data_IF_205414439603
#
_entry.id   IF_205414439603
#
_cell.length_a   1.000
_cell.length_b   1.000
_cell.length_c   1.000
_cell.angle_alpha   90.00
_cell.angle_beta   90.00
_cell.angle_gamma   90.00
#
_symmetry.space_group_name_H-M   'P 1'
#
loop_
_entity.id
_entity.type
_entity.pdbx_description
1 polymer ?
#
# COMPACT_ATOMS: atom_id res chain seq x y z
N UNK A 1 18.62 -5.93 4.64
CA UNK A 1 17.10 -5.40 4.83
C UNK A 1 17.13 -3.98 4.14
N UNK A 2 16.94 -3.69 2.96
CA UNK A 2 17.39 -2.39 2.62
C UNK A 2 15.09 -2.71 3.21
N UNK A 3 14.80 -1.16 3.83
CA UNK A 3 13.79 -0.51 3.29
C UNK A 3 12.31 -0.86 3.25
N UNK A 4 11.98 -0.58 4.07
CA UNK A 4 9.67 -0.03 3.97
C UNK A 4 9.20 -0.02 5.24
N UNK A 5 8.37 0.90 5.99
CA UNK A 5 7.88 2.03 5.52
C UNK A 5 6.33 2.11 4.77
N UNK A 6 5.15 2.02 5.10
CA UNK A 6 3.82 1.74 4.78
C UNK A 6 3.47 3.26 3.93
N UNK A 7 3.43 3.28 2.69
CA UNK A 7 3.71 4.75 1.80
C UNK A 7 2.26 5.22 1.13
N UNK A 8 0.97 5.24 2.40
CA UNK A 8 -0.08 5.66 1.70
C UNK A 8 -0.71 6.79 2.14
N UNK A 9 0.03 7.53 3.26
CA UNK A 9 0.19 8.68 3.69
C UNK A 9 1.31 9.46 3.10
N UNK A 10 2.23 8.95 2.83
CA UNK A 10 3.42 9.14 3.05
C UNK A 10 3.62 9.15 1.56
N UNK A 11 3.02 9.35 0.22
CA UNK A 11 3.59 9.52 -1.60
C UNK A 11 4.40 10.58 -1.35
N UNK A 12 4.56 11.65 -0.40
CA UNK A 12 5.29 12.57 -0.59
C UNK A 12 7.06 12.40 0.15
N UNK A 13 7.00 11.41 1.09
CA UNK A 13 8.29 11.33 1.30
C UNK A 13 9.26 10.17 0.86
N UNK A 14 8.53 9.00 -0.29
CA UNK A 14 9.61 8.03 -0.57
C UNK A 14 10.60 8.92 -1.22
N UNK A 15 10.54 9.82 -1.38
CA UNK A 15 11.60 10.26 -2.57
C UNK A 15 12.81 10.63 -1.76
N UNK A 16 12.55 10.75 -0.69
CA UNK A 16 13.73 10.84 0.63
C UNK A 16 14.31 10.15 1.17
N UNK A 17 13.63 8.90 0.86
CA UNK A 17 14.00 7.91 1.82
C UNK A 17 15.62 7.53 0.53
N UNK A 18 15.20 7.42 -1.07
CA UNK A 18 16.14 7.88 -1.84
C UNK A 18 17.61 8.36 -1.40
N UNK A 19 17.48 9.67 -1.24
CA UNK A 19 18.36 10.51 -1.23
C UNK A 19 19.61 10.08 0.24
N UNK A 20 18.80 9.67 1.22
CA UNK A 20 19.46 9.66 2.62
C UNK A 20 20.31 7.99 2.25
N UNK A 21 19.85 7.24 1.27
CA UNK A 21 20.11 5.85 0.77
C UNK A 21 21.67 5.78 0.57
N UNK A 22 21.95 7.12 -0.57
CA UNK A 22 23.35 7.70 -0.91
C UNK A 22 24.07 7.92 0.16
N UNK A 23 23.81 7.95 1.21
CA UNK A 23 24.62 8.42 2.85
C UNK A 23 25.20 7.09 3.56
N UNK A 24 24.28 6.26 3.13
CA UNK A 24 24.60 4.92 4.34
C UNK A 24 24.21 3.41 3.38
N UNK A 25 25.71 3.59 3.09
CA UNK A 25 26.05 2.03 2.16
C UNK A 25 26.66 1.28 3.60
N UNK A 26 25.67 -0.19 3.53
CA UNK A 26 26.51 -0.97 4.25
C UNK A 26 25.43 -2.00 4.88
N UNK A 27 24.98 -2.94 4.34
CA UNK A 27 24.59 -4.21 5.38
C UNK A 27 23.22 -4.37 6.12
N UNK A 28 22.51 -4.48 6.20
CA UNK A 28 21.35 -4.19 7.23
C UNK A 28 20.17 -5.67 6.71
N UNK A 29 20.96 -6.56 6.94
CA UNK A 29 20.50 -7.86 6.63
C UNK A 29 20.76 -9.26 7.81
N UNK A 30 20.68 -9.07 8.78
CA UNK A 30 20.88 -10.23 10.55
C UNK A 30 20.27 -9.69 11.41
N UNK A 31 19.18 -8.99 11.59
CA UNK A 31 18.51 -8.57 12.69
C UNK A 31 17.02 -8.19 12.74
N UNK A 32 16.47 -9.41 13.59
CA UNK A 32 15.11 -9.18 13.91
C UNK A 32 14.34 -10.72 14.04
N UNK A 33 14.64 -11.69 15.32
CA UNK A 33 13.27 -12.58 15.84
C UNK A 33 12.27 -11.93 16.84
N UNK A 34 10.81 -12.38 16.04
CA UNK A 34 9.62 -12.52 17.46
C UNK A 34 9.54 -10.74 17.75
N UNK A 35 7.53 -11.36 17.63
CA UNK A 35 6.49 -10.39 17.78
C UNK A 35 5.69 -11.01 18.17
N UNK A 36 5.52 -11.52 19.22
CA UNK A 36 4.29 -12.36 20.14
C UNK A 36 4.21 -11.82 21.49
N UNK A 37 3.77 -10.69 21.98
CA UNK A 37 2.87 -10.15 22.99
C UNK A 37 2.40 -8.90 22.77
N UNK A 38 0.78 -8.46 22.43
CA UNK A 38 0.24 -7.17 22.55
C UNK A 38 -1.02 -7.54 23.01
N UNK A 39 -1.61 -8.47 24.00
CA UNK A 39 -2.67 -8.30 24.73
C UNK A 39 -2.29 -8.26 26.53
N UNK A 40 -1.75 -7.00 26.71
CA UNK A 40 -1.64 -6.58 28.27
C UNK A 40 -0.86 -5.90 28.39
N UNK A 41 -1.05 -4.50 28.89
CA UNK A 41 -0.05 -3.50 29.20
C UNK A 41 -0.42 -2.10 29.01
N UNK A 42 -0.56 -1.47 30.49
CA UNK A 42 -0.92 -0.44 30.71
C UNK A 42 0.07 0.34 30.61
N UNK A 43 0.74 0.63 29.50
CA UNK A 43 2.29 1.54 29.84
C UNK A 43 2.52 3.10 30.48
N UNK A 44 2.16 3.24 31.28
CA UNK A 44 2.50 4.55 31.71
C UNK A 44 3.82 5.57 31.19
N UNK A 45 3.42 6.20 29.91
CA UNK A 45 4.73 6.76 29.76
C UNK A 45 5.59 7.60 31.12
N UNK A 46 6.00 7.45 31.70
CA UNK A 46 6.67 8.45 32.10
C UNK A 46 8.10 8.69 31.74
N UNK A 47 8.21 9.24 30.73
CA UNK A 47 9.26 10.19 29.67
C UNK A 47 8.82 11.42 30.14
N UNK A 48 10.00 12.26 30.97
CA UNK A 48 10.00 13.01 30.91
C UNK A 48 9.50 14.29 29.99
N UNK A 49 8.91 14.84 29.89
CA UNK A 49 8.12 16.06 29.46
C UNK A 49 9.16 17.69 29.48
N UNK A 50 10.15 17.10 28.33
CA UNK A 50 10.64 18.56 28.20
C UNK A 50 9.87 19.16 27.71
N UNK A 51 8.88 20.32 28.02
CA UNK A 51 8.32 21.24 27.42
C UNK A 51 8.66 21.79 26.45
N UNK A 52 8.53 21.61 25.16
CA UNK A 52 9.06 21.85 24.04
C UNK A 52 8.35 23.36 23.57
N UNK A 53 8.86 24.41 24.50
CA UNK A 53 8.50 25.78 24.58
C UNK A 53 8.58 26.42 23.21
N UNK A 54 7.90 26.86 22.82
CA UNK A 54 7.83 27.85 21.29
C UNK A 54 8.81 29.01 21.85
N UNK A 55 10.04 28.69 20.98
CA UNK A 55 11.09 29.21 21.13
C UNK A 55 11.82 29.11 19.82
N UNK A 56 12.08 30.03 19.38
CA UNK A 56 12.61 29.98 17.91
C UNK A 56 14.47 29.86 18.24
N UNK A 57 14.88 29.20 18.47
CA UNK A 57 16.51 28.62 17.70
C UNK A 57 17.01 27.75 16.47
N UNK A 58 17.67 28.74 15.78
CA UNK A 58 17.73 28.17 14.09
C UNK A 58 18.45 26.81 14.03
N UNK A 59 17.99 26.21 12.98
CA UNK A 59 19.19 25.73 11.83
C UNK A 59 19.84 24.26 12.10
N UNK A 60 19.81 24.06 13.39
CA UNK A 60 20.41 22.48 13.55
C UNK A 60 19.52 21.66 13.00
N UNK A 61 19.68 21.02 12.46
CA UNK A 61 18.71 19.65 11.62
C UNK A 61 18.73 18.46 12.82
N UNK A 62 18.03 17.46 12.79
CA UNK A 62 17.47 16.70 13.55
C UNK A 62 18.51 15.81 13.64
N UNK A 63 19.04 15.25 14.94
CA UNK A 63 20.08 13.80 14.72
C UNK A 63 19.59 12.77 14.00
N UNK A 64 20.38 11.82 13.63
CA UNK A 64 20.01 10.87 13.37
C UNK A 64 19.20 9.66 13.79
N UNK A 65 19.30 9.70 15.05
CA UNK A 65 18.43 9.04 16.10
C UNK A 65 16.84 9.42 16.25
N UNK A 66 17.07 11.19 15.85
CA UNK A 66 15.67 11.24 16.12
C UNK A 66 14.83 11.32 14.63
N UNK A 67 15.66 10.99 13.89
CA UNK A 67 15.07 10.41 12.66
C UNK A 67 14.35 9.71 12.48
N UNK A 68 15.24 8.71 12.98
CA UNK A 68 14.89 7.09 12.83
C UNK A 68 13.62 7.08 13.59
N UNK A 69 13.76 7.57 15.12
CA UNK A 69 12.65 7.30 16.02
C UNK A 69 11.16 8.26 15.33
N UNK A 70 10.87 9.23 14.81
CA UNK A 70 10.26 10.31 14.03
C UNK A 70 9.71 9.39 13.25
N UNK A 71 10.49 8.70 12.36
CA UNK A 71 10.20 7.47 11.10
C UNK A 71 9.57 6.41 11.81
N UNK A 72 9.79 5.55 13.05
CA UNK A 72 9.46 4.74 13.08
C UNK A 72 7.99 5.37 14.27
N UNK A 73 7.72 6.23 14.64
CA UNK A 73 6.75 6.26 15.37
C UNK A 73 5.47 6.92 14.64
N UNK A 74 5.84 8.00 13.46
CA UNK A 74 5.05 8.17 12.53
C UNK A 74 4.58 6.39 12.15
N UNK A 75 5.30 5.51 11.53
CA UNK A 75 4.94 3.65 11.03
C UNK A 75 4.15 3.21 11.58
N UNK A 76 4.48 3.61 13.06
CA UNK A 76 3.21 2.93 13.94
C UNK A 76 2.23 3.36 14.13
N UNK A 77 2.08 5.08 14.15
CA UNK A 77 0.65 5.71 14.28
C UNK A 77 -0.34 5.54 13.22
N UNK A 78 0.20 5.37 11.79
CA UNK A 78 -0.13 5.16 10.83
C UNK A 78 -0.93 3.74 10.68
N UNK A 79 -0.14 2.85 11.29
CA UNK A 79 -0.95 1.69 11.70
C UNK A 79 -2.07 1.75 12.14
N UNK A 80 -2.17 2.45 13.43
CA UNK A 80 -3.42 2.41 14.41
C UNK A 80 -4.70 3.40 13.10
N UNK A 81 -3.78 4.14 12.32
CA UNK A 81 -5.06 4.88 11.35
C UNK A 81 -5.78 3.87 10.53
N UNK A 82 -4.58 3.61 9.93
CA UNK A 82 -5.23 2.18 8.98
C UNK A 82 -6.13 0.97 9.21
N UNK A 83 -5.52 0.77 10.61
CA UNK A 83 -6.11 -0.22 10.87
C UNK A 83 -8.00 0.19 11.50
N UNK A 84 -7.80 1.21 11.83
CA UNK A 84 -9.05 1.73 13.09
C UNK A 84 -10.20 1.96 10.87
N UNK A 85 -9.77 2.68 10.02
CA UNK A 85 -10.09 3.12 8.50
C UNK A 85 -10.90 1.77 8.03
N UNK A 86 -10.01 0.67 8.41
CA UNK A 86 -10.52 -1.01 7.97
C UNK A 86 -11.46 -1.38 8.63
N UNK A 87 -11.23 -1.36 9.84
CA UNK A 87 -12.72 -1.85 10.83
C UNK A 87 -13.36 -0.85 11.59
N UNK A 88 -13.44 0.07 11.10
CA UNK A 88 -14.73 1.51 12.01
C UNK A 88 -15.81 1.08 11.39
N UNK A 89 -16.24 0.29 10.76
CA UNK A 89 -17.68 0.18 10.19
C UNK A 89 -18.34 -1.40 10.48
N UNK A 90 -17.25 -2.19 11.49
CA UNK A 90 -17.96 -3.49 11.54
C UNK A 90 -17.63 -3.30 13.22
N UNK A 91 -16.97 -2.33 13.69
CA UNK A 91 -17.31 -1.86 15.12
C UNK A 91 -18.54 -1.71 15.59
N UNK A 92 -18.42 -2.28 17.22
CA UNK A 92 -20.07 -1.71 18.13
C UNK A 92 -19.93 -0.21 18.32
N UNK A 93 -21.01 0.42 18.41
CA UNK A 93 -20.95 2.21 18.58
C UNK A 93 -20.33 2.79 19.52
N UNK A 94 -20.14 2.02 20.81
CA UNK A 94 -19.45 2.36 22.00
C UNK A 94 -18.06 2.08 21.64
N UNK A 95 -17.54 1.06 20.77
CA UNK A 95 -16.50 0.62 20.61
C UNK A 95 -15.62 1.64 19.41
N UNK A 96 -16.55 2.12 18.34
CA UNK A 96 -16.08 2.96 17.27
C UNK A 96 -15.33 4.02 17.72
N UNK A 97 -16.34 5.11 18.89
CA UNK A 97 -15.80 6.22 19.62
C UNK A 97 -14.15 6.37 19.79
N UNK A 98 -14.34 5.31 20.89
CA UNK A 98 -12.79 5.02 21.76
C UNK A 98 -11.86 5.00 20.73
N UNK A 99 -12.23 3.58 19.28
CA UNK A 99 -11.09 3.40 18.36
C UNK A 99 -10.78 4.69 17.81
N UNK A 100 -11.48 5.48 17.31
CA UNK A 100 -11.71 6.63 16.39
C UNK A 100 -10.79 7.54 17.34
N UNK A 101 -11.13 7.92 18.22
CA UNK A 101 -9.89 8.60 19.30
C UNK A 101 -8.80 8.46 19.46
N UNK A 102 -8.33 6.99 19.42
CA UNK A 102 -7.23 6.53 19.21
C UNK A 102 -6.42 6.88 18.04
N UNK A 103 -7.21 6.57 16.86
CA UNK A 103 -6.57 7.10 15.55
C UNK A 103 -6.42 8.53 15.46
N UNK A 104 -7.04 9.74 16.01
CA UNK A 104 -7.18 10.57 15.97
C UNK A 104 -6.10 11.41 16.72
N UNK A 105 -5.73 10.69 17.91
CA UNK A 105 -4.15 10.77 18.48
C UNK A 105 -3.15 10.22 18.46
N UNK A 106 -3.37 9.51 17.12
CA UNK A 106 -2.12 8.86 15.92
C UNK A 106 -1.73 9.80 15.13
N UNK A 107 -3.21 10.12 14.43
CA UNK A 107 -2.72 11.17 13.30
C UNK A 107 -2.01 12.51 13.37
N UNK A 108 -2.48 12.77 14.98
CA UNK A 108 -2.22 14.22 15.54
C UNK A 108 -0.48 13.91 16.18
N UNK A 109 -0.04 12.62 16.13
CA UNK A 109 0.90 12.41 16.73
C UNK A 109 1.59 12.34 15.70
N UNK A 110 1.73 11.43 14.16
CA UNK A 110 1.70 11.96 13.00
C UNK A 110 2.66 13.53 12.65
N UNK A 111 1.30 14.30 12.70
CA UNK A 111 1.94 15.85 12.42
C UNK A 111 3.08 16.44 13.30
N UNK A 112 3.52 15.30 14.49
CA UNK A 112 4.84 16.14 15.53
C UNK A 112 5.90 15.28 14.65
N UNK A 113 5.87 13.83 14.70
CA UNK A 113 6.99 13.77 14.23
C UNK A 113 7.54 13.95 12.25
N UNK A 114 6.44 14.56 11.82
CA UNK A 114 6.56 15.09 10.41
C UNK A 114 7.26 16.64 10.38
N UNK A 115 6.98 17.49 11.07
CA UNK A 115 7.76 18.53 11.87
C UNK A 115 9.17 18.07 12.13
N UNK A 116 9.63 17.14 12.74
CA UNK A 116 10.74 16.59 12.72
C UNK A 116 11.32 15.88 11.20
N UNK A 117 10.82 15.78 10.53
CA UNK A 117 11.25 15.26 9.43
C UNK A 117 11.57 16.51 8.47
N UNK A 118 10.71 17.62 8.55
CA UNK A 118 10.44 18.72 7.55
C UNK A 118 11.81 19.35 8.11
N UNK A 119 12.37 19.56 9.67
CA UNK A 119 13.37 20.29 9.93
C UNK A 119 14.53 20.01 8.81
N UNK A 120 14.15 18.28 8.44
CA UNK A 120 15.49 17.69 8.04
C UNK A 120 15.43 18.19 6.33
N UNK A 121 14.07 18.22 5.73
CA UNK A 121 13.88 17.92 4.33
C UNK A 121 13.62 19.35 3.53
N UNK A 122 13.01 20.04 4.48
CA UNK A 122 12.12 21.19 4.44
C UNK A 122 13.24 22.39 4.58
N UNK A 123 13.79 22.20 5.67
CA UNK A 123 14.24 23.41 6.07
C UNK A 123 15.79 23.16 6.40
N UNK A 124 15.94 21.76 6.48
CA UNK A 124 17.55 21.39 6.51
C UNK A 124 18.84 22.07 5.27
N UNK A 125 20.36 21.49 5.26
CA UNK A 125 20.83 21.45 4.32
C UNK A 125 20.29 21.69 2.72
N UNK A 126 20.98 22.35 2.25
CA UNK A 126 20.26 22.05 0.50
C UNK A 126 20.23 20.63 0.30
N UNK A 127 21.14 19.98 0.57
CA UNK A 127 21.67 18.99 -0.58
C UNK A 127 20.50 18.14 0.43
N UNK A 128 19.67 17.85 1.15
CA UNK A 128 18.85 17.08 2.07
C UNK A 128 17.33 18.09 1.19
N UNK A 129 16.83 18.84 1.03
CA UNK A 129 16.35 19.44 0.40
C UNK A 129 15.59 19.50 -1.20
N UNK A 130 15.05 17.84 -1.41
CA UNK A 130 14.94 17.84 -2.55
C UNK A 130 13.41 18.23 -3.37
N UNK A 131 13.46 18.47 -4.77
CA UNK A 131 12.26 19.37 -4.80
C UNK A 131 11.10 18.54 -4.73
N UNK A 132 11.12 17.41 -4.93
CA UNK A 132 9.73 16.50 -4.75
C UNK A 132 9.21 16.18 -3.59
N UNK A 133 9.69 16.69 -2.51
CA UNK A 133 9.76 15.99 -1.00
C UNK A 133 8.89 17.56 -0.70
N UNK A 134 9.16 18.99 -1.15
CA UNK A 134 8.47 20.19 -0.86
C UNK A 134 7.24 19.82 -2.14
N UNK A 135 7.41 19.90 -2.86
CA UNK A 135 6.32 19.95 -3.62
C UNK A 135 5.13 19.30 -3.13
N UNK A 136 5.57 17.97 -2.64
CA UNK A 136 4.48 16.57 -2.02
C UNK A 136 3.89 16.70 -0.41
N UNK A 137 4.84 17.66 -0.15
CA UNK A 137 4.88 18.25 0.99
C UNK A 137 3.65 19.72 0.97
N UNK A 138 3.77 20.10 -0.46
CA UNK A 138 2.69 20.93 -0.42
C UNK A 138 1.55 20.66 -1.01
N UNK A 139 1.39 19.52 -1.42
CA UNK A 139 0.16 18.49 -1.71
C UNK A 139 -0.58 18.57 -0.81
N UNK A 140 0.33 17.69 0.52
CA UNK A 140 -0.51 17.08 1.52
C UNK A 140 -0.80 17.97 2.40
N UNK A 141 0.09 19.42 3.03
CA UNK A 141 -0.29 20.35 3.87
C UNK A 141 -1.26 21.82 3.65
N UNK A 142 -0.44 22.03 2.56
CA UNK A 142 -0.89 23.29 1.79
C UNK A 142 -2.40 23.18 1.12
N UNK A 143 -2.48 22.10 0.27
CA UNK A 143 -3.94 21.98 0.15
C UNK A 143 -5.14 20.86 1.10
N UNK A 144 -4.77 20.71 2.21
CA UNK A 144 -5.18 20.41 3.24
C UNK A 144 -5.47 18.83 3.29
N UNK A 145 -5.36 18.15 2.57
CA UNK A 145 -5.64 16.65 2.30
C UNK A 145 -4.98 16.10 3.99
N UNK A 146 -4.10 16.57 4.50
CA UNK A 146 -4.46 16.09 6.07
C UNK A 146 -5.29 16.43 6.61
N UNK A 147 -5.70 17.65 6.55
CA UNK A 147 -6.53 18.16 7.55
C UNK A 147 -8.16 17.46 7.20
N UNK A 148 -8.29 17.11 6.50
CA UNK A 148 -9.64 16.32 5.73
C UNK A 148 -9.21 14.94 6.65
N UNK A 149 -8.30 14.59 6.40
CA UNK A 149 -8.52 13.09 7.73
C UNK A 149 -8.61 13.57 9.23
N UNK A 150 -7.61 14.72 9.89
CA UNK A 150 -7.63 14.62 11.00
C UNK A 150 -9.43 15.23 11.42
N UNK A 151 -10.03 16.22 10.64
CA UNK A 151 -11.36 16.45 10.67
C UNK A 151 -12.43 15.49 10.98
N UNK A 152 -11.85 14.28 9.67
CA UNK A 152 -12.97 13.57 9.81
C UNK A 152 -13.02 12.13 10.80
N UNK A 153 -11.64 11.88 11.27
CA UNK A 153 -11.37 11.12 12.69
C UNK A 153 -11.78 11.79 13.83
N UNK A 154 -11.68 13.23 13.82
CA UNK A 154 -12.04 13.77 14.95
C UNK A 154 -13.82 14.08 15.67
N UNK A 155 -14.51 13.93 14.03
CA UNK A 155 -15.91 14.04 14.41
C UNK A 155 -16.33 12.78 14.31
N UNK A 156 -15.55 11.23 13.85
CA UNK A 156 -16.02 10.08 14.48
C UNK A 156 -15.67 9.67 15.87
N UNK A 157 -14.46 10.71 16.41
CA UNK A 157 -13.76 10.64 17.65
C UNK A 157 -15.16 10.90 18.80
N UNK A 158 -15.76 12.31 18.56
CA UNK A 158 -16.86 13.49 18.76
C UNK A 158 -18.27 12.92 18.91
N UNK A 159 -18.48 12.53 17.87
CA UNK A 159 -19.76 11.64 17.72
C UNK A 159 -20.30 10.67 16.52
N UNK A 160 -19.28 9.45 16.86
CA UNK A 160 -19.55 8.15 16.16
C UNK A 160 -20.34 7.48 17.29
N UNK A 161 -20.61 7.55 18.24
CA UNK A 161 -21.42 6.78 18.73
C UNK A 161 -22.89 7.26 18.74
N UNK A 162 -23.24 8.36 18.15
CA UNK A 162 -24.62 8.53 17.92
C UNK A 162 -24.90 8.98 16.55
N UNK A 163 -23.76 8.46 15.51
CA UNK A 163 -23.87 8.54 14.18
C UNK A 163 -24.18 6.94 13.40
N UNK A 164 -25.14 6.99 12.80
CA UNK A 164 -25.80 5.45 11.89
C UNK A 164 -24.85 4.33 11.16
N UNK A 165 -24.79 3.23 11.19
CA UNK A 165 -23.20 2.66 10.42
C UNK A 165 -23.44 2.98 8.74
N UNK A 166 -24.72 3.59 8.14
CA UNK A 166 -24.50 4.56 6.82
C UNK A 166 -24.05 5.66 7.02
N UNK A 167 -23.88 6.10 8.31
CA UNK A 167 -23.15 7.77 8.11
C UNK A 167 -21.54 7.43 8.62
N UNK A 168 -20.99 6.32 9.32
CA UNK A 168 -19.75 6.19 9.59
C UNK A 168 -19.29 5.56 8.68
N UNK A 169 -19.89 4.55 7.86
CA UNK A 169 -19.54 4.24 6.56
C UNK A 169 -19.30 4.88 5.36
N UNK A 170 -19.94 6.13 5.20
CA UNK A 170 -20.06 7.29 4.43
C UNK A 170 -18.99 8.08 4.88
N UNK A 171 -18.81 8.41 5.76
CA UNK A 171 -17.36 9.12 6.18
C UNK A 171 -16.07 8.46 6.51
N UNK A 172 -15.89 7.20 6.64
CA UNK A 172 -14.99 6.39 6.71
C UNK A 172 -14.41 5.99 5.00
N UNK A 173 -15.27 6.02 4.31
CA UNK A 173 -14.89 6.00 2.82
C UNK A 173 -14.81 7.42 2.41
N UNK A 174 -14.95 8.45 2.97
CA UNK A 174 -14.86 10.09 2.17
C UNK A 174 -13.08 9.93 2.71
N UNK A 175 -12.63 9.60 3.94
CA UNK A 175 -11.56 9.77 4.67
C UNK A 175 -10.83 8.95 3.62
N UNK A 176 -11.37 7.53 3.52
CA UNK A 176 -10.01 6.52 2.54
C UNK A 176 -9.36 6.85 1.45
N UNK A 177 -10.65 7.08 0.79
CA UNK A 177 -10.59 7.28 -0.72
C UNK A 177 -9.87 8.42 -1.44
N UNK A 178 -10.39 9.81 -0.38
CA UNK A 178 -10.01 11.14 -1.28
C UNK A 178 -8.02 10.55 -0.85
N UNK A 179 -7.93 9.83 0.16
CA UNK A 179 -6.04 9.65 -0.16
C UNK A 179 -5.03 8.69 -0.92
N UNK A 180 -6.76 7.92 -1.32
CA UNK A 180 -5.19 6.47 -2.58
C UNK A 180 -5.76 7.25 -4.02
N UNK A 181 -6.61 7.85 -4.11
CA UNK A 181 -6.55 7.81 -5.81
C UNK A 181 -6.54 9.71 -5.93
N UNK A 182 -6.95 10.71 -4.97
CA UNK A 182 -6.43 12.54 -4.98
C UNK A 182 -4.85 12.36 -4.90
N UNK A 183 -4.31 11.58 -3.86
CA UNK A 183 -2.62 11.89 -3.73
C UNK A 183 -1.96 11.48 -4.84
N UNK A 184 -2.11 10.44 -5.78
CA UNK A 184 -1.41 10.08 -6.50
C UNK A 184 -1.71 11.27 -7.48
N UNK A 185 -2.85 11.25 -8.15
CA UNK A 185 -3.59 12.66 -9.08
C UNK A 185 -2.65 13.90 -8.90
N UNK A 186 -3.06 14.49 -7.34
CA UNK A 186 -2.28 15.45 -6.78
C UNK A 186 -1.44 16.12 -7.01
N UNK A 187 -0.31 14.52 -6.84
CA UNK A 187 1.56 14.79 -6.78
C UNK A 187 1.49 14.93 -8.38
N UNK A 188 0.67 14.24 -9.43
CA UNK A 188 1.29 14.48 -10.83
C UNK A 188 0.95 15.68 -11.05
N UNK A 189 -0.44 16.53 -10.60
CA UNK A 189 -0.99 17.79 -10.74
C UNK A 189 0.54 18.29 -10.46
N UNK A 190 0.98 18.31 -9.05
CA UNK A 190 1.83 19.06 -8.68
C UNK A 190 3.49 19.15 -9.10
N UNK A 191 3.18 18.31 -10.15
CA UNK A 191 4.56 17.78 -11.32
C UNK A 191 5.37 17.11 -10.37
N UNK A 192 5.17 16.48 -8.89
CA UNK A 192 6.33 15.21 -8.48
C UNK A 192 6.11 14.10 -9.48
N UNK A 193 7.14 13.37 -9.84
CA UNK A 193 7.22 12.14 -10.25
C UNK A 193 7.23 11.16 -9.00
N UNK A 194 6.36 10.18 -9.22
CA UNK A 194 6.37 8.79 -8.64
C UNK A 194 6.82 8.29 -9.31
N UNK A 195 8.01 7.51 -8.19
CA UNK A 195 9.20 6.38 -8.50
C UNK A 195 8.47 5.02 -7.91
N UNK A 196 8.71 5.37 -7.16
CA UNK A 196 8.14 3.88 -6.11
C UNK A 196 6.39 4.62 -5.47
N UNK A 197 5.74 3.36 -4.95
CA UNK A 197 4.64 3.11 -4.82
C UNK A 197 3.96 1.62 -3.96
N UNK A 198 3.65 2.27 -2.80
CA UNK A 198 3.56 0.93 -2.10
C UNK A 198 2.11 1.52 -1.88
N UNK A 199 0.77 0.09 -1.94
CA UNK A 199 -0.31 0.57 -1.79
C UNK A 199 -0.56 -0.64 -0.37
N UNK A 200 -0.44 -0.71 0.34
CA UNK A 200 -0.68 -2.11 1.65
C UNK A 200 -2.28 -2.26 1.65
N UNK A 201 -3.45 -0.96 1.79
CA UNK A 201 -4.61 -1.55 2.01
C UNK A 201 -5.41 -0.97 0.31
N UNK A 202 -6.43 -1.31 0.25
CA UNK A 202 -6.87 -0.69 -0.90
C UNK A 202 -8.90 -0.15 -0.10
N UNK A 203 -9.55 0.52 -0.53
CA UNK A 203 -10.29 0.71 -0.34
C UNK A 203 -11.91 0.24 -0.62
N UNK A 204 -12.88 0.16 0.15
CA UNK A 204 -14.30 -0.12 -0.25
C UNK A 204 -14.59 1.02 -1.13
N UNK A 205 -15.82 0.67 -2.32
CA UNK A 205 -16.71 1.40 -3.33
C UNK A 205 -17.51 2.59 -2.53
N UNK A 206 -18.01 2.80 -1.36
CA UNK A 206 -18.94 3.69 -0.75
C UNK A 206 -17.85 4.67 -0.67
N UNK A 207 -16.12 4.42 -0.77
CA UNK A 207 -15.44 5.31 -0.99
C UNK A 207 -15.06 6.09 -1.71
N UNK A 208 -15.11 5.31 -3.14
CA UNK A 208 -14.32 5.65 -4.11
C UNK A 208 -15.49 6.65 -5.28
N UNK A 209 -17.19 6.36 -4.53
CA UNK A 209 -17.97 7.39 -5.16
C UNK A 209 -18.06 8.74 -4.64
N UNK A 210 -17.27 9.11 -3.53
CA UNK A 210 -16.54 10.31 -2.92
C UNK A 210 -15.49 10.59 -3.34
N UNK A 211 -14.60 10.65 -4.64
CA UNK A 211 -14.08 11.09 -5.21
C UNK A 211 -14.31 12.54 -6.29
N UNK A 212 -15.61 12.50 -6.05
CA UNK A 212 -16.32 13.08 -7.32
C UNK A 212 -16.02 14.73 -6.33
N UNK A 213 -14.81 15.13 -7.24
CA UNK A 213 -15.55 16.41 -7.44
C UNK A 213 -16.32 17.12 -8.67
N UNK A 214 -17.60 16.97 -7.92
CA UNK A 214 -18.39 17.53 -8.63
C UNK A 214 -19.02 16.48 -10.02
N UNK A 215 -18.60 15.68 -10.74
CA UNK A 215 -19.06 15.51 -11.39
C UNK A 215 -18.62 13.31 -11.34
N UNK A 216 -19.11 13.02 -11.99
CA UNK A 216 -18.92 11.23 -12.03
C UNK A 216 -18.01 10.95 -12.82
N UNK A 217 -17.02 10.29 -12.63
CA UNK A 217 -15.79 10.36 -13.37
C UNK A 217 -16.18 8.68 -13.39
N UNK A 218 -15.96 7.96 -14.76
CA UNK A 218 -15.48 6.50 -14.67
C UNK A 218 -14.71 5.89 -14.46
N UNK A 219 -14.71 4.28 -14.48
CA UNK A 219 -13.33 3.54 -14.66
C UNK A 219 -12.39 3.81 -15.17
N UNK A 220 -12.97 4.51 -16.54
CA UNK A 220 -12.08 4.25 -18.02
C UNK A 220 -11.44 5.85 -17.38
N UNK A 221 -12.06 6.66 -16.84
CA UNK A 221 -11.34 8.30 -17.10
C UNK A 221 -10.36 8.10 -15.64
N UNK A 222 -11.17 7.91 -14.90
CA UNK A 222 -9.71 7.21 -13.77
C UNK A 222 -8.68 6.57 -13.76
N UNK A 223 -8.60 5.22 -14.92
CA UNK A 223 -7.58 4.51 -15.19
C UNK A 223 -6.46 5.35 -16.35
N UNK A 224 -7.16 5.77 -16.69
CA UNK A 224 -6.37 7.27 -18.10
C UNK A 224 -5.53 8.08 -17.40
N UNK A 225 -5.97 8.62 -16.11
CA UNK A 225 -6.01 9.58 -15.12
C UNK A 225 -4.30 9.05 -14.25
N UNK A 226 -4.61 7.52 -13.34
CA UNK A 226 -3.60 7.09 -12.97
C UNK A 226 -2.23 7.02 -13.91
N UNK A 227 -2.73 6.57 -14.93
CA UNK A 227 -1.57 6.21 -16.28
C UNK A 227 -0.51 7.37 -16.42
N UNK A 228 -1.21 8.59 -16.67
CA UNK A 228 -0.03 9.89 -16.28
C UNK A 228 0.92 10.10 -15.02
N UNK A 229 -0.16 9.64 -14.12
CA UNK A 229 0.41 9.82 -12.63
C UNK A 229 1.43 8.65 -12.59
N UNK A 230 1.52 7.71 -12.93
CA UNK A 230 2.12 6.08 -12.81
C UNK A 230 2.94 6.20 -13.89
N UNK A 231 3.73 6.80 -15.22
CA UNK A 231 4.20 7.00 -16.06
C UNK A 231 5.73 6.85 -15.63
N UNK A 232 5.99 7.15 -14.73
CA UNK A 232 7.51 7.39 -13.93
C UNK A 232 7.84 6.23 -12.86
N UNK A 233 6.46 5.51 -12.50
CA UNK A 233 6.82 4.42 -11.71
C UNK A 233 7.47 3.34 -11.88
N UNK A 234 8.97 3.27 -10.92
CA UNK A 234 9.77 2.14 -11.17
C UNK A 234 9.25 0.83 -10.05
N UNK A 235 8.91 1.04 -8.97
CA UNK A 235 8.38 0.41 -8.06
C UNK A 235 7.29 0.19 -7.31
N UNK A 236 6.53 -0.89 -7.86
CA UNK A 236 5.51 -0.91 -7.51
C UNK A 236 4.78 -2.07 -6.35
N UNK A 237 4.47 -1.83 -5.25
CA UNK A 237 4.29 -2.81 -3.98
C UNK A 237 2.85 -2.75 -3.97
N UNK A 238 1.46 -3.82 -4.09
CA UNK A 238 0.22 -4.00 -3.65
C UNK A 238 -0.06 -4.92 -2.51
N UNK A 239 -0.60 -4.94 -1.27
CA UNK A 239 -0.70 -5.70 -0.46
C UNK A 239 0.55 -5.99 0.48
N UNK A 240 1.50 -5.33 0.59
CA UNK A 240 2.73 -5.19 0.91
C UNK A 240 2.96 -5.26 2.77
N UNK A 241 3.40 -6.46 3.01
CA UNK A 241 3.71 -6.84 4.74
C UNK A 241 2.73 -6.23 5.68
N UNK A 242 1.35 -6.69 5.06
CA UNK A 242 0.43 -7.34 5.65
C UNK A 242 -0.25 -6.21 6.58
N UNK A 243 -1.66 -6.02 6.09
CA UNK A 243 -2.23 -6.69 7.36
C UNK A 243 -2.28 -7.96 7.64
N UNK A 244 -1.21 -7.96 8.84
CA UNK A 244 -1.04 -9.28 9.32
C UNK A 244 -2.18 -10.29 9.79
N UNK A 245 -2.90 -8.96 9.86
CA UNK A 245 -4.65 -9.73 10.40
C UNK A 245 -5.42 -10.68 9.24
N UNK A 246 -6.09 -11.99 9.74
CA UNK A 246 -5.91 -12.90 9.12
C UNK A 246 -7.59 -12.10 7.96
N UNK A 247 -7.58 -12.84 6.89
CA UNK A 247 -8.97 -12.40 5.84
C UNK A 247 -10.27 -11.81 7.04
N UNK A 248 -10.07 -10.52 6.72
CA UNK A 248 -10.87 -9.64 7.43
C UNK A 248 -12.64 -9.71 7.10
N UNK A 249 -12.70 -10.38 6.22
CA UNK A 249 -13.65 -9.79 5.27
C UNK A 249 -14.27 -10.93 5.15
N UNK A 250 -15.52 -11.58 5.21
CA UNK A 250 -16.57 -12.29 5.70
C UNK A 250 -17.57 -12.38 4.05
N UNK A 251 -17.84 -11.12 3.16
CA UNK A 251 -18.08 -11.13 1.98
C UNK A 251 -17.09 -10.85 0.97
N UNK A 252 -17.52 -11.21 -0.42
CA UNK A 252 -16.23 -10.71 -1.42
C UNK A 252 -16.62 -9.37 -1.64
N UNK A 253 -16.01 -8.21 -2.37
CA UNK A 253 -15.63 -7.05 -2.83
C UNK A 253 -16.73 -7.42 -4.08
N UNK A 254 -17.67 -6.12 -4.09
CA UNK A 254 -18.88 -5.71 -5.07
C UNK A 254 -18.36 -5.80 -6.14
N UNK A 255 -18.40 -6.14 -7.48
CA UNK A 255 -18.15 -6.12 -8.55
C UNK A 255 -17.45 -5.06 -9.13
N UNK A 256 -18.61 -3.84 -8.55
CA UNK A 256 -17.99 -2.21 -9.51
C UNK A 256 -16.80 -2.22 -8.19
N UNK A 257 -16.30 -2.55 -6.94
CA UNK A 257 -14.98 -2.24 -6.15
C UNK A 257 -14.16 -2.26 -6.75
N UNK A 258 -14.02 -4.19 -7.32
CA UNK A 258 -13.17 -4.77 -7.59
C UNK A 258 -12.52 -4.10 -9.41
N UNK A 259 -13.84 -3.55 -10.22
CA UNK A 259 -13.19 -2.67 -11.43
C UNK A 259 -13.07 -1.38 -11.29
N UNK A 260 -12.72 -0.68 -9.86
CA UNK A 260 -11.36 0.34 -9.22
C UNK A 260 -10.19 0.18 -9.17
N UNK A 261 -9.93 -1.14 -8.41
CA UNK A 261 -8.99 -1.97 -8.09
C UNK A 261 -8.27 -2.78 -8.87
N UNK A 262 -9.14 -2.92 -10.17
CA UNK A 262 -8.56 -3.34 -11.47
C UNK A 262 -8.07 -2.10 -12.44
N UNK A 263 -8.69 -0.89 -12.45
CA UNK A 263 -8.40 -0.37 -13.15
C UNK A 263 -6.85 0.46 -12.46
N UNK A 264 -6.65 0.61 -11.26
CA UNK A 264 -5.28 1.46 -10.47
C UNK A 264 -4.73 0.60 -10.55
N UNK A 265 -4.77 -1.02 -10.68
CA UNK A 265 -3.69 -1.98 -10.66
C UNK A 265 -2.91 -1.84 -12.23
N UNK A 266 -3.87 -1.87 -13.05
CA UNK A 266 -3.77 -1.92 -14.34
C UNK A 266 -2.98 -0.38 -15.06
N UNK A 267 -3.46 0.37 -14.24
CA UNK A 267 -2.86 1.50 -14.64
C UNK A 267 -1.21 1.73 -13.91
N UNK A 268 -0.99 1.45 -12.50
CA UNK A 268 -0.16 0.59 -12.10
C UNK A 268 1.59 -0.15 -12.84
N UNK A 269 0.84 -1.11 -13.42
CA UNK A 269 1.43 -2.08 -13.83
C UNK A 269 1.41 -1.14 -15.45
N UNK A 270 0.77 -0.85 -16.32
CA UNK A 270 0.78 -0.79 -17.14
C UNK A 270 1.54 0.59 -17.53
N UNK A 271 1.60 1.52 -17.09
CA UNK A 271 1.62 3.01 -17.54
C UNK A 271 3.00 3.14 -17.56
N UNK A 272 4.05 2.68 -16.64
CA UNK A 272 5.31 2.93 -16.83
C UNK A 272 6.34 2.16 -17.32
N UNK A 273 7.12 2.51 -18.42
CA UNK A 273 8.07 1.44 -19.05
C UNK A 273 9.42 1.71 -18.09
N UNK A 274 9.52 2.15 -17.19
CA UNK A 274 10.47 2.24 -16.17
C UNK A 274 10.19 1.23 -14.93
N UNK A 275 8.88 0.31 -15.07
CA UNK A 275 9.00 -0.63 -13.73
C UNK A 275 10.10 -1.86 -13.69
N UNK A 276 10.96 -1.55 -12.41
CA UNK A 276 11.76 -2.32 -12.12
C UNK A 276 11.10 -3.94 -11.45
N UNK A 277 10.43 -3.27 -10.39
CA UNK A 277 10.25 -4.23 -9.22
C UNK A 277 8.32 -4.24 -8.80
N UNK A 278 7.74 -5.27 -9.03
CA UNK A 278 6.55 -5.68 -9.46
C UNK A 278 5.93 -6.53 -7.95
N UNK A 279 5.31 -5.92 -6.99
CA UNK A 279 5.04 -6.63 -5.60
C UNK A 279 3.24 -6.49 -5.88
N UNK A 280 2.73 -7.94 -6.33
CA UNK A 280 1.45 -8.10 -6.08
C UNK A 280 1.19 -9.12 -4.80
N UNK A 281 0.72 -8.99 -3.75
CA UNK A 281 -0.24 -9.16 -2.34
C UNK A 281 -0.97 -9.54 -2.32
N UNK A 282 -1.80 -10.30 -2.17
CA UNK A 282 -3.33 -9.84 -2.20
C UNK A 282 -4.23 -10.74 -1.03
N UNK A 283 -3.28 -11.52 -0.28
CA UNK A 283 -3.66 -12.23 0.98
C UNK A 283 -4.42 -11.13 1.93
N UNK A 284 -4.54 -9.83 2.28
CA UNK A 284 -4.93 -8.77 2.88
C UNK A 284 -6.65 -8.68 2.02
N UNK A 285 -6.61 -8.91 0.93
CA UNK A 285 -7.98 -9.12 0.44
C UNK A 285 -8.85 -10.21 -0.20
N UNK A 286 -7.97 -11.41 0.78
CA UNK A 286 -8.55 -12.91 1.00
C UNK A 286 -10.15 -12.70 1.80
N UNK A 287 -11.48 -13.67 1.15
CA UNK A 287 -12.61 -13.63 1.94
C UNK A 287 -12.27 -15.18 2.89
N UNK A 288 -12.72 -14.63 4.08
CA UNK A 288 -12.63 -15.72 5.22
C UNK A 288 -14.07 -16.61 5.20
N UNK A 289 -13.86 -17.54 4.59
CA UNK A 289 -14.69 -18.44 4.37
C UNK A 289 -16.01 -19.00 5.43
N UNK A 290 -14.90 -18.39 6.91
CA UNK A 290 -15.65 -18.99 7.64
C UNK A 290 -15.03 -20.59 8.65
N UNK A 291 -14.68 -21.18 7.76
CA UNK A 291 -13.83 -22.49 7.63
C UNK A 291 -12.49 -22.10 8.69
N UNK A 292 -12.23 -22.81 9.81
CA UNK A 292 -11.06 -23.05 10.51
C UNK A 292 -9.81 -23.23 9.97
N UNK A 293 -9.76 -23.99 8.99
CA UNK A 293 -8.93 -24.69 7.61
C UNK A 293 -9.27 -23.73 6.95
N UNK A 294 -7.96 -22.91 6.34
CA UNK A 294 -7.75 -22.06 5.57
C UNK A 294 -7.91 -21.85 4.11
N UNK A 295 -9.36 -22.54 3.83
CA UNK A 295 -10.09 -21.99 2.83
C UNK A 295 -10.07 -21.07 2.37
N UNK A 296 -9.43 -19.41 2.31
CA UNK A 296 -9.89 -18.55 2.58
C UNK A 296 -10.30 -18.34 0.43
N UNK A 297 -10.98 -17.82 -0.14
CA UNK A 297 -11.33 -17.75 -1.08
C UNK A 297 -10.59 -16.58 -1.84
N UNK A 298 -9.62 -17.01 -2.39
CA UNK A 298 -8.37 -15.95 -3.22
C UNK A 298 -9.45 -14.55 -4.03
N UNK A 299 -8.64 -13.67 -3.85
CA UNK A 299 -9.66 -12.73 -5.00
C UNK A 299 -9.04 -12.69 -6.26
N UNK A 300 -10.14 -12.86 -7.25
CA UNK A 300 -10.12 -12.73 -8.50
C UNK A 300 -9.52 -11.06 -8.84
N UNK A 301 -8.44 -11.12 -9.50
CA UNK A 301 -8.16 -9.51 -9.89
C UNK A 301 -9.07 -9.25 -11.12
N UNK A 302 -9.19 -10.33 -12.18
CA UNK A 302 -9.43 -10.55 -13.39
C UNK A 302 -8.26 -9.81 -14.26
N UNK A 303 -8.90 -9.28 -15.57
CA UNK A 303 -8.07 -8.94 -16.57
C UNK A 303 -6.67 -7.82 -16.23
N UNK A 304 -6.37 -8.02 -15.40
CA UNK A 304 -5.25 -6.58 -14.65
C UNK A 304 -4.09 -6.78 -15.37
N UNK A 305 -3.42 -8.08 -16.34
CA UNK A 305 -2.81 -8.18 -17.58
C UNK A 305 -2.94 -8.32 -18.67
N UNK A 306 -4.13 -8.56 -18.60
CA UNK A 306 -4.41 -8.82 -20.24
C UNK A 306 -4.76 -7.73 -21.28
N UNK A 307 -4.72 -6.90 -20.37
CA UNK A 307 -5.33 -5.55 -21.01
C UNK A 307 -4.25 -5.45 -22.72
N UNK A 308 -5.05 -4.93 -23.78
CA UNK A 308 -4.42 -5.27 -25.19
C UNK A 308 -3.14 -3.70 -25.21
N UNK A 309 -3.70 -2.68 -24.35
CA UNK A 309 -2.44 -1.80 -24.20
C UNK A 309 -1.62 -1.95 -23.98
N UNK A 310 -1.22 -3.19 -23.46
CA UNK A 310 0.01 -4.03 -23.22
C UNK A 310 1.23 -3.95 -24.32
N UNK A 311 0.69 -3.79 -25.32
CA UNK A 311 0.99 -4.04 -26.90
C UNK A 311 2.11 -2.74 -26.99
N UNK A 312 2.85 -1.75 -26.12
CA UNK A 312 4.31 -1.35 -26.57
C UNK A 312 5.31 -2.54 -25.95
N UNK A 313 5.83 -3.08 -26.90
CA UNK A 313 7.03 -4.28 -26.21
C UNK A 313 7.18 -3.71 -25.21
N UNK A 314 8.05 -2.52 -24.49
CA UNK A 314 9.11 -2.58 -23.94
C UNK A 314 8.99 -2.33 -22.33
N UNK A 315 7.69 -2.29 -22.15
CA UNK A 315 7.63 -1.78 -20.66
C UNK A 315 7.63 -2.79 -19.42
N UNK A 316 7.58 -4.11 -19.68
CA UNK A 316 7.51 -5.14 -18.65
C UNK A 316 9.19 -5.85 -19.01
N UNK A 317 9.60 -5.13 -20.01
CA UNK A 317 11.42 -5.57 -20.11
C UNK A 317 12.72 -5.14 -18.68
N UNK A 318 11.89 -4.58 -18.72
CA UNK A 318 12.82 -3.60 -17.46
C UNK A 318 12.38 -4.74 -15.99
N UNK A 319 11.62 -5.37 -15.96
CA UNK A 319 11.33 -6.04 -14.34
C UNK A 319 12.60 -6.98 -14.15
N UNK A 320 12.72 -6.66 -13.02
CA UNK A 320 14.41 -7.43 -12.59
C UNK A 320 13.59 -8.24 -11.22
N UNK A 321 12.18 -7.79 -10.75
CA UNK A 321 11.74 -8.58 -9.65
C UNK A 321 10.18 -8.30 -9.69
N UNK A 322 9.60 -10.04 -9.81
CA UNK A 322 7.97 -10.04 -9.77
C UNK A 322 7.52 -11.22 -8.76
N UNK A 323 6.83 -10.38 -7.88
CA UNK A 323 5.77 -11.33 -7.01
C UNK A 323 4.28 -10.97 -7.18
N UNK A 324 3.56 -12.54 -7.24
CA UNK A 324 2.39 -12.59 -7.39
C UNK A 324 2.24 -13.70 -6.00
N UNK A 325 1.25 -12.99 -4.96
CA UNK A 325 0.60 -13.95 -3.75
C UNK A 325 -0.49 -13.70 -3.51
N UNK A 326 -1.21 -14.97 -3.75
CA UNK A 326 -2.61 -15.19 -2.77
C UNK A 326 -3.69 -14.48 -3.88
N UNK A 327 -3.49 -15.29 -4.97
CA UNK A 327 -4.28 -15.13 -5.96
C UNK A 327 -5.14 -16.13 -6.72
N UNK A 328 -6.40 -16.14 -7.36
CA UNK A 328 -7.17 -16.47 -8.55
C UNK A 328 -7.20 -16.29 -9.46
N UNK A 329 -7.19 -17.13 -10.76
CA UNK A 329 -6.54 -15.93 -12.05
C UNK A 329 -6.65 -17.25 -13.04
N UNK A 330 -6.94 -16.98 -14.27
CA UNK A 330 -6.93 -17.80 -15.49
C UNK A 330 -5.69 -17.36 -15.65
N UNK A 331 -5.49 -18.76 -16.72
CA UNK A 331 -3.88 -19.05 -17.17
C UNK A 331 -3.51 -18.00 -18.47
N UNK A 332 -4.92 -17.65 -19.49
CA UNK A 332 -4.46 -16.90 -20.21
C UNK A 332 -4.53 -15.06 -19.78
N UNK A 333 -4.84 -14.67 -18.05
CA UNK A 333 -4.50 -14.04 -17.84
C UNK A 333 -2.87 -14.04 -16.93
N UNK A 334 -2.61 -14.77 -16.60
CA UNK A 334 -0.70 -14.64 -16.11
C UNK A 334 0.04 -14.82 -16.96
N UNK A 335 -0.31 -15.45 -18.28
CA UNK A 335 0.77 -16.37 -19.68
C UNK A 335 1.65 -14.80 -20.21
N UNK A 336 0.56 -13.72 -20.60
CA UNK A 336 1.24 -12.82 -20.75
C UNK A 336 2.30 -11.96 -20.18
N UNK A 337 1.94 -11.93 -18.99
CA UNK A 337 3.06 -11.31 -18.33
C UNK A 337 4.17 -12.24 -18.15
N UNK A 338 4.46 -12.82 -17.88
CA UNK A 338 5.15 -14.09 -17.99
C UNK A 338 6.45 -14.39 -19.20
N UNK A 339 5.45 -14.44 -20.34
CA UNK A 339 6.11 -14.52 -21.80
C UNK A 339 7.15 -13.26 -22.05
N UNK A 340 6.38 -12.03 -20.84
CA UNK A 340 7.03 -10.79 -21.28
C UNK A 340 8.26 -10.61 -20.15
N UNK A 341 8.19 -11.29 -19.52
CA UNK A 341 9.86 -11.18 -18.67
C UNK A 341 11.11 -11.23 -19.16
N UNK A 342 12.10 -10.04 -19.42
CA UNK A 342 13.14 -10.13 -20.07
C UNK A 342 14.11 -10.46 -19.66
N UNK A 343 15.12 -10.61 -19.70
CA UNK A 343 16.71 -11.36 -19.54
C UNK A 343 17.43 -10.50 -18.19
N UNK A 344 16.35 -9.21 -18.01
CA UNK A 344 16.84 -8.49 -16.87
C UNK A 344 16.46 -9.09 -15.57
N UNK A 345 15.51 -10.31 -15.70
CA UNK A 345 14.52 -11.06 -14.73
C UNK A 345 15.35 -11.34 -13.22
N UNK A 346 15.47 -11.17 -12.41
CA UNK A 346 16.20 -11.94 -11.24
C UNK A 346 15.57 -12.68 -10.35
N UNK A 347 14.73 -12.46 -10.09
CA UNK A 347 13.80 -12.92 -9.07
C UNK A 347 12.13 -12.65 -9.45
N UNK A 348 11.37 -14.32 -9.49
CA UNK A 348 10.06 -14.49 -9.74
C UNK A 348 9.48 -15.20 -8.81
N UNK A 349 8.59 -14.82 -7.98
CA UNK A 349 7.90 -15.10 -6.88
C UNK A 349 6.47 -15.84 -7.00
N UNK A 350 6.01 -16.95 -7.17
CA UNK A 350 4.40 -17.35 -7.18
C UNK A 350 3.77 -18.06 -5.64
N UNK A 351 3.29 -17.76 -5.05
CA UNK A 351 3.26 -18.22 -3.62
C UNK A 351 1.27 -18.17 -3.76
N UNK A 352 0.31 -19.43 -3.52
CA UNK A 352 -0.60 -19.09 -2.80
C UNK A 352 -1.71 -18.91 -4.57
N UNK A 353 -1.53 -19.54 -5.35
CA UNK A 353 -1.91 -18.96 -6.92
C UNK A 353 -2.67 -20.36 -7.27
N UNK A 354 -3.81 -20.13 -7.38
CA UNK A 354 -4.88 -20.50 -7.76
C UNK A 354 -5.46 -20.65 -9.32
N UNK A 355 -4.90 -21.11 -10.50
CA UNK A 355 -5.58 -21.48 -11.28
C UNK A 355 -7.14 -21.81 -11.93
N UNK A 356 -7.95 -21.04 -12.48
CA UNK A 356 -9.80 -21.51 -12.66
C UNK A 356 -9.72 -22.53 -13.74
N UNK A 357 -8.95 -22.22 -14.91
CA UNK A 357 -8.86 -22.52 -15.74
C UNK A 357 -8.38 -24.08 -15.68
N UNK A 358 -7.73 -24.34 -14.76
CA UNK A 358 -6.88 -25.24 -14.42
C UNK A 358 -5.62 -26.26 -15.29
N UNK A 359 -5.25 -24.78 -15.69
CA UNK A 359 -3.75 -25.28 -16.91
C UNK A 359 -2.87 -24.57 -16.98
N UNK A 360 -2.33 -24.94 -16.30
CA UNK A 360 -0.52 -24.98 -15.78
C UNK A 360 0.26 -24.79 -16.85
N UNK A 361 0.26 -25.83 -17.98
CA UNK A 361 1.39 -25.74 -18.73
C UNK A 361 1.76 -24.80 -19.50
N UNK A 362 1.33 -23.61 -20.00
CA UNK A 362 1.91 -22.39 -20.69
C UNK A 362 2.78 -21.78 -19.63
N UNK A 363 2.25 -21.51 -18.13
CA UNK A 363 2.95 -20.93 -17.53
C UNK A 363 4.16 -21.65 -17.03
N UNK A 364 3.83 -23.20 -17.05
CA UNK A 364 5.62 -23.88 -16.39
C UNK A 364 6.37 -23.70 -17.68
N UNK A 365 5.90 -23.72 -19.01
CA UNK A 365 6.59 -23.12 -20.25
C UNK A 365 7.18 -22.17 -20.17
N UNK A 366 6.85 -20.89 -20.20
CA UNK A 366 7.04 -19.56 -19.47
C UNK A 366 8.08 -19.54 -18.33
N UNK A 367 8.06 -20.36 -17.24
CA UNK A 367 8.67 -19.86 -16.47
C UNK A 367 10.56 -20.34 -16.39
N UNK A 368 10.14 -22.00 -17.26
CA UNK A 368 11.20 -22.27 -17.87
C UNK A 368 12.44 -21.72 -18.34
N UNK A 369 11.34 -20.61 -19.71
CA UNK A 369 12.05 -19.93 -20.39
C UNK A 369 12.89 -19.03 -19.10
N UNK A 370 12.24 -18.82 -17.95
CA UNK A 370 12.80 -17.34 -17.20
C UNK A 370 14.42 -18.00 -16.45
N UNK A 371 14.04 -19.37 -16.31
CA UNK A 371 14.70 -20.21 -15.42
C UNK A 371 15.95 -20.55 -16.04
N UNK A 372 15.75 -20.47 -17.65
CA UNK A 372 17.06 -20.31 -18.69
C UNK A 372 17.67 -18.77 -18.48
N UNK A 373 17.33 -18.09 -18.22
CA UNK A 373 17.75 -16.51 -17.95
C UNK A 373 18.66 -16.26 -16.47
N UNK A 374 19.32 -17.19 -15.66
CA UNK A 374 19.84 -17.32 -14.90
C UNK A 374 18.41 -16.78 -13.72
N UNK A 375 16.98 -16.56 -13.77
CA UNK A 375 16.12 -15.96 -12.93
C UNK A 375 16.50 -16.51 -11.63
N UNK A 376 16.58 -16.69 -10.14
CA UNK A 376 15.75 -16.95 -9.12
C UNK A 376 14.15 -17.07 -9.10
N UNK A 377 13.74 -18.69 -9.39
CA UNK A 377 12.26 -18.85 -9.21
C UNK A 377 11.75 -19.61 -7.31
N UNK A 378 10.81 -19.07 -7.20
CA UNK A 378 10.27 -19.43 -6.17
C UNK A 378 8.68 -20.02 -6.37
N UNK A 379 8.50 -21.03 -6.74
CA UNK A 379 6.96 -21.45 -6.74
C UNK A 379 6.25 -22.16 -5.37
N UNK A 380 4.92 -22.15 -5.09
CA UNK A 380 4.67 -22.81 -3.42
C UNK A 380 3.50 -22.83 -3.70
N UNK A 381 2.76 -23.49 -2.81
CA UNK A 381 1.14 -23.40 -2.53
C UNK A 381 0.17 -23.22 -4.20
N UNK A 382 0.33 -23.77 -5.29
CA UNK A 382 -0.05 -23.46 -6.78
C UNK A 382 -1.24 -25.20 -6.53
N UNK A 383 -2.65 -24.52 -6.76
CA UNK A 383 -3.59 -24.86 -7.30
C UNK A 383 -4.28 -25.08 -8.50
N UNK A 384 -4.84 -25.80 -8.89
CA UNK A 384 -5.90 -25.85 -10.26
C UNK A 384 -5.23 -27.57 -10.68
N UNK A 385 -5.98 -28.40 -11.61
CA UNK A 385 -5.58 -29.50 -12.64
C UNK A 385 -4.23 -30.15 -11.90
N UNK A 386 -3.25 -30.01 -11.97
CA UNK A 386 -2.04 -30.63 -12.28
C UNK A 386 -1.53 -30.72 -10.91
N UNK A 387 -1.90 -29.57 -10.24
CA UNK A 387 -1.22 -29.64 -8.95
C UNK A 387 -2.66 -29.55 -7.71
N UNK A 388 -3.73 -30.18 -8.33
CA UNK A 388 -4.93 -30.47 -7.29
C UNK A 388 -5.78 -29.63 -6.85
N UNK A 389 -6.91 -29.61 -6.32
CA UNK A 389 -7.82 -28.98 -5.80
C UNK A 389 -7.62 -28.46 -4.09
N UNK A 390 -7.00 -29.28 -3.09
CA UNK A 390 -6.67 -29.43 -2.43
C UNK A 390 -5.47 -29.07 -1.60
N UNK A 391 -5.65 -28.19 -0.31
CA UNK A 391 -4.66 -27.63 0.23
C UNK A 391 -4.17 -28.36 0.90
N UNK A 392 -2.85 -29.58 0.50
CA UNK A 392 -2.18 -30.41 1.40
C UNK A 392 -1.70 -29.76 2.96
N UNK A 393 -2.64 -30.16 3.64
CA UNK A 393 -1.96 -29.92 4.99
C UNK A 393 -1.09 -30.23 5.65
N UNK A 394 0.62 -29.73 5.65
CA UNK A 394 1.07 -30.09 6.22
C UNK A 394 1.04 -29.86 7.90
N UNK A 395 0.56 -31.15 8.41
CA UNK A 395 0.51 -31.12 10.08
C UNK A 395 1.86 -30.84 10.48
N UNK A 396 1.99 -29.16 11.37
CA UNK A 396 3.66 -28.93 11.45
C UNK A 396 3.67 -29.69 12.73
#
# INVERSE_FOLDING_TARGET
>A
MHYLKVFAIATTFSACSNAANSFFDGSFSGLFPGFSDLTGGNGGNNGNGGRAGGGTAGGRPPSTNAIDNAQQSWQRDTGIVSQFLSTATSLPRNQLQAAASKALSAENDELTHKAVLDRMFLNGPRQNRLASIRQANNALETQGNFQLVVDGLDLLASRGARMSPQQVERKITSITTELLSILALALADAGVTLTELYVSCFPRFVGFAQLRTHEPQTVAELELQLRMAFASLQVFYFGYRGMNYAGIRETPLAEAELAYMRAYLQAAVTASPQLKILNLDFYPYSIFSGSSDRDEDLLEPGSVFTSRTMGCGDTISQLTRVIVHDMALKSDELAPLLSRLGAKMAYLSMYNITLLDACWAPLLDAVRDIISQRCRVNLSDLLGAEFGNERRHYKS
#
